data_IF_595786211638
#
_entry.id   IF_595786211638
#
_cell.length_a   1.000
_cell.length_b   1.000
_cell.length_c   1.000
_cell.angle_alpha   90.00
_cell.angle_beta   90.00
_cell.angle_gamma   90.00
#
_symmetry.space_group_name_H-M   'P 1'
#
loop_
_entity.id
_entity.type
_entity.pdbx_description
1 polymer ?
#
# COMPACT_ATOMS: atom_id res chain seq x y z
N UNK A 1 64.58 39.86 -47.13
CA UNK A 1 63.20 39.08 -47.19
C UNK A 1 63.21 37.98 -46.44
N UNK A 2 62.90 37.77 -45.13
CA UNK A 2 62.68 36.23 -44.49
C UNK A 2 61.17 36.55 -43.45
N UNK A 3 60.54 36.43 -43.35
CA UNK A 3 59.09 35.96 -42.59
C UNK A 3 59.25 36.24 -41.26
N UNK A 4 58.17 37.14 -40.32
CA UNK A 4 58.14 36.92 -38.90
C UNK A 4 57.15 36.10 -38.68
N UNK A 5 57.20 35.15 -37.45
CA UNK A 5 56.86 34.16 -36.92
C UNK A 5 56.12 35.13 -35.99
N UNK A 6 54.42 34.98 -35.77
CA UNK A 6 53.36 35.27 -34.81
C UNK A 6 52.90 33.67 -34.18
N UNK A 7 52.96 33.87 -33.16
CA UNK A 7 52.57 32.88 -32.01
C UNK A 7 52.51 33.30 -30.81
N UNK A 8 51.25 33.56 -30.40
CA UNK A 8 50.38 32.90 -30.05
C UNK A 8 50.15 32.69 -28.23
N UNK A 9 49.61 33.88 -27.84
CA UNK A 9 49.29 33.99 -26.07
C UNK A 9 48.10 32.86 -26.22
N UNK A 10 49.09 31.79 -25.01
CA UNK A 10 47.44 30.79 -24.65
C UNK A 10 47.47 31.44 -23.69
N UNK A 11 46.10 32.12 -23.97
CA UNK A 11 45.75 32.39 -22.38
C UNK A 11 44.54 31.21 -21.41
N UNK A 12 45.67 30.61 -20.47
CA UNK A 12 44.88 29.69 -19.62
C UNK A 12 43.65 30.17 -18.48
N UNK A 13 42.47 30.16 -19.64
CA UNK A 13 41.77 30.15 -18.47
C UNK A 13 41.40 29.10 -17.17
N UNK A 14 42.30 29.48 -16.04
CA UNK A 14 41.75 28.92 -14.70
C UNK A 14 40.17 28.62 -14.96
N UNK A 15 39.31 27.78 -15.12
CA UNK A 15 37.92 27.04 -14.20
C UNK A 15 38.28 26.67 -12.42
N UNK A 16 38.53 27.55 -12.03
CA UNK A 16 38.51 27.85 -10.42
C UNK A 16 37.14 27.38 -9.98
N UNK A 17 36.71 25.95 -10.60
CA UNK A 17 35.05 25.94 -10.47
C UNK A 17 35.28 25.86 -8.07
N UNK A 18 34.07 26.78 -7.63
CA UNK A 18 33.88 26.97 -6.32
C UNK A 18 33.14 25.57 -6.19
N UNK A 19 34.54 24.87 -5.24
CA UNK A 19 33.34 23.59 -4.61
C UNK A 19 32.95 24.02 -3.51
N UNK A 20 31.67 23.89 -3.73
CA UNK A 20 30.22 24.44 -2.70
C UNK A 20 30.63 22.91 -1.63
N UNK A 21 31.09 22.82 -1.02
CA UNK A 21 30.99 21.65 0.31
C UNK A 21 29.46 21.55 0.80
N UNK A 22 28.98 20.74 0.88
CA UNK A 22 27.71 20.42 1.21
C UNK A 22 27.26 20.50 2.65
N UNK A 23 26.37 21.53 3.39
CA UNK A 23 25.94 21.38 5.04
C UNK A 23 26.63 19.96 5.74
N UNK A 24 27.15 20.41 5.93
CA UNK A 24 27.11 19.56 7.29
C UNK A 24 26.58 19.29 8.60
N UNK A 25 24.83 18.84 8.50
CA UNK A 25 24.31 18.85 9.69
C UNK A 25 24.81 18.00 10.55
N UNK A 26 24.79 17.76 12.12
CA UNK A 26 24.90 16.79 12.61
C UNK A 26 23.51 15.93 12.48
N UNK A 27 23.60 14.71 12.56
CA UNK A 27 22.75 13.34 12.12
C UNK A 27 21.75 13.42 13.59
N UNK A 28 21.23 14.17 13.75
CA UNK A 28 19.93 13.27 14.97
C UNK A 28 19.53 12.19 15.21
N UNK A 29 19.77 11.52 15.71
CA UNK A 29 19.30 10.11 15.68
C UNK A 29 18.15 10.02 16.60
N UNK A 30 17.36 9.69 15.57
CA UNK A 30 15.78 9.77 16.19
C UNK A 30 16.18 8.61 17.30
N UNK A 31 14.79 8.22 18.38
CA UNK A 31 14.48 7.37 18.74
C UNK A 31 13.95 6.57 18.21
N UNK A 32 14.38 4.84 17.94
CA UNK A 32 13.32 4.50 17.09
C UNK A 32 11.89 4.81 17.15
N UNK A 33 10.89 3.92 16.58
CA UNK A 33 9.57 4.89 16.80
C UNK A 33 9.18 3.71 17.93
N UNK A 34 8.49 3.75 18.78
CA UNK A 34 7.84 2.59 19.65
C UNK A 34 7.10 1.76 18.45
N UNK A 35 7.28 0.14 18.64
CA UNK A 35 6.22 -0.18 18.06
C UNK A 35 4.86 0.28 17.83
N UNK A 36 4.06 0.29 16.87
CA UNK A 36 3.08 1.06 17.03
C UNK A 36 2.22 -0.60 17.42
N UNK A 37 1.25 0.02 18.63
CA UNK A 37 0.85 -0.49 19.98
C UNK A 37 -0.40 -1.14 19.51
N UNK A 38 -0.68 -2.31 19.87
CA UNK A 38 -1.34 -3.90 19.27
C UNK A 38 -2.64 -3.59 19.59
N UNK A 39 -2.92 -2.13 19.78
CA UNK A 39 -4.77 -1.27 20.01
C UNK A 39 -4.54 -0.43 18.90
N UNK A 40 -3.68 -0.32 18.39
CA UNK A 40 -3.98 0.56 16.99
C UNK A 40 -4.27 -0.19 15.67
N UNK A 41 -3.84 -1.52 15.61
CA UNK A 41 -4.08 -2.38 14.43
C UNK A 41 -5.42 -2.56 14.18
N UNK A 42 -6.19 -2.24 13.23
CA UNK A 42 -7.69 -2.04 12.69
C UNK A 42 -8.17 -3.72 12.87
N UNK A 43 -8.96 -3.92 12.85
CA UNK A 43 -9.73 -5.29 13.03
C UNK A 43 -10.53 -5.37 11.83
N UNK A 44 -10.42 -6.47 10.82
CA UNK A 44 -11.97 -6.59 9.57
C UNK A 44 -12.74 -6.61 10.36
N UNK A 45 -13.70 -5.82 8.92
CA UNK A 45 -15.21 -6.20 9.93
C UNK A 45 -15.76 -5.11 11.54
N UNK A 46 -14.83 -4.55 11.95
CA UNK A 46 -15.08 -4.02 12.99
C UNK A 46 -16.18 -2.79 12.73
N UNK A 47 -15.85 -2.00 11.66
CA UNK A 47 -16.29 -0.71 11.36
C UNK A 47 -17.37 -1.33 10.10
N UNK A 48 -17.55 -2.51 9.79
CA UNK A 48 -19.01 -2.84 8.76
C UNK A 48 -18.14 -3.23 7.36
N UNK A 49 -17.82 -2.61 6.31
CA UNK A 49 -17.76 -3.28 5.18
C UNK A 49 -16.26 -3.24 4.95
N UNK A 50 -15.43 -4.18 4.57
CA UNK A 50 -13.69 -4.15 4.09
C UNK A 50 -13.96 -4.15 2.67
N UNK A 51 -12.97 -3.09 2.22
CA UNK A 51 -12.42 -2.76 0.50
C UNK A 51 -10.96 -3.70 0.66
N UNK A 52 -10.94 -4.65 -0.20
CA UNK A 52 -9.60 -5.28 -0.20
C UNK A 52 -9.33 -4.80 -1.88
N UNK A 53 -7.98 -4.83 -1.69
CA UNK A 53 -7.26 -4.53 -2.97
C UNK A 53 -6.54 -5.86 -3.55
N UNK A 54 -6.17 -6.32 -4.21
CA UNK A 54 -5.42 -7.55 -4.83
C UNK A 54 -5.08 -7.41 -6.41
N UNK A 55 -3.61 -8.24 -6.72
CA UNK A 55 -3.53 -8.69 -8.41
C UNK A 55 -4.71 -10.08 -7.97
N UNK A 56 -4.64 -9.89 -9.56
CA UNK A 56 -5.17 -11.48 -9.80
C UNK A 56 -4.44 -12.39 -10.69
N UNK A 57 -4.20 -13.72 -11.16
CA UNK A 57 -3.33 -14.01 -11.93
C UNK A 57 -2.65 -13.92 -12.93
N UNK A 58 -3.26 -12.62 -13.65
CA UNK A 58 -2.43 -12.12 -14.88
C UNK A 58 -1.80 -10.61 -14.21
N UNK A 59 -1.77 -10.55 -12.84
CA UNK A 59 -1.42 -9.08 -12.64
C UNK A 59 -2.12 -8.17 -12.54
N UNK A 60 -3.54 -8.16 -12.58
CA UNK A 60 -4.57 -7.19 -12.70
C UNK A 60 -4.64 -6.55 -11.53
N UNK A 61 -4.87 -5.71 -11.38
CA UNK A 61 -5.39 -4.95 -9.92
C UNK A 61 -6.69 -4.95 -9.79
N UNK A 62 -7.60 -5.81 -9.39
CA UNK A 62 -8.64 -6.31 -8.67
C UNK A 62 -9.28 -5.32 -7.18
N UNK A 63 -10.64 -4.77 -7.04
CA UNK A 63 -10.85 -4.02 -6.03
C UNK A 63 -12.35 -4.91 -5.55
N UNK A 64 -12.33 -5.65 -3.99
CA UNK A 64 -13.67 -6.64 -3.36
C UNK A 64 -13.97 -5.61 -2.93
N UNK A 65 -15.20 -5.95 -2.62
CA UNK A 65 -16.14 -5.46 -1.48
C UNK A 65 -16.46 -6.46 -0.64
N UNK A 66 -16.44 -6.24 0.78
CA UNK A 66 -16.78 -7.89 1.73
C UNK A 66 -17.59 -6.94 2.87
N UNK A 67 -19.15 -7.30 2.47
CA UNK A 67 -20.04 -6.95 2.99
C UNK A 67 -20.65 -8.08 4.13
N UNK A 68 -20.52 -7.77 5.50
CA UNK A 68 -21.04 -8.41 6.54
C UNK A 68 -22.65 -8.75 6.06
N UNK A 69 -23.12 -10.15 5.94
CA UNK A 69 -24.98 -10.01 5.68
C UNK A 69 -25.19 -10.96 6.23
N UNK A 70 -26.44 -11.50 6.14
CA UNK A 70 -27.12 -12.37 6.74
C UNK A 70 -27.25 -12.00 8.19
N UNK A 71 -27.53 -10.85 8.78
CA UNK A 71 -27.51 -10.65 10.02
C UNK A 71 -26.23 -10.74 10.91
N UNK A 72 -24.96 -10.80 10.18
CA UNK A 72 -23.43 -11.14 10.30
C UNK A 72 -23.14 -12.33 10.43
N UNK A 73 -24.08 -13.22 10.06
CA UNK A 73 -23.66 -15.04 9.91
C UNK A 73 -23.09 -15.03 8.83
N UNK A 74 -22.82 -14.20 7.84
CA UNK A 74 -21.83 -14.58 6.53
C UNK A 74 -21.70 -13.03 6.20
N UNK A 75 -20.43 -13.25 5.32
CA UNK A 75 -19.88 -12.17 4.45
C UNK A 75 -20.08 -12.32 3.10
N UNK A 76 -20.87 -11.14 1.85
CA UNK A 76 -21.15 -10.93 0.73
C UNK A 76 -20.25 -10.82 0.06
N UNK A 77 -19.61 -10.95 -1.06
CA UNK A 77 -19.19 -10.44 -2.01
C UNK A 77 -19.96 -10.13 -3.68
N UNK A 78 -20.92 -9.33 -3.70
CA UNK A 78 -21.64 -8.86 -5.04
C UNK A 78 -23.06 -10.22 -4.15
N UNK A 79 -23.35 -10.89 -5.12
CA UNK A 79 -24.61 -11.79 -5.12
C UNK A 79 -24.52 -12.73 -4.18
N UNK A 80 -23.25 -13.33 -4.00
CA UNK A 80 -22.64 -14.62 -2.68
C UNK A 80 -22.35 -14.24 -1.86
N UNK A 81 -22.73 -15.37 -0.84
CA UNK A 81 -22.67 -15.17 0.71
C UNK A 81 -21.68 -16.57 1.42
N UNK A 82 -20.47 -16.22 1.10
CA UNK A 82 -19.16 -16.59 1.98
C UNK A 82 -19.50 -17.28 3.42
N UNK A 83 -18.35 -18.39 4.25
CA UNK A 83 -18.79 -18.66 5.71
C UNK A 83 -17.18 -17.33 6.12
N UNK A 84 -17.09 -16.97 7.40
CA UNK A 84 -16.30 -16.11 8.26
C UNK A 84 -15.60 -16.79 9.38
N UNK A 85 -14.50 -16.80 9.23
CA UNK A 85 -14.01 -17.69 10.65
C UNK A 85 -12.77 -17.33 10.79
N UNK A 86 -12.54 -17.40 12.10
CA UNK A 86 -10.46 -16.49 12.70
C UNK A 86 -10.00 -17.94 13.15
N UNK A 87 -8.73 -17.68 12.37
CA UNK A 87 -7.42 -18.50 12.66
C UNK A 87 -6.23 -17.83 13.44
N UNK A 88 -5.75 -18.15 14.22
CA UNK A 88 -4.56 -17.24 14.46
C UNK A 88 -4.43 -16.32 14.46
N UNK A 89 -5.46 -15.01 14.89
CA UNK A 89 -5.41 -13.90 14.33
C UNK A 89 -6.19 -13.44 13.05
N UNK A 90 -6.37 -14.32 11.73
CA UNK A 90 -6.06 -14.07 10.82
C UNK A 90 -8.06 -14.38 10.50
N UNK A 91 -8.46 -13.33 9.98
CA UNK A 91 -10.12 -13.21 9.16
C UNK A 91 -9.96 -14.51 8.20
N UNK A 92 -10.69 -15.43 7.94
CA UNK A 92 -10.76 -16.30 7.17
C UNK A 92 -11.91 -16.48 6.50
N UNK A 93 -12.45 -15.39 5.30
CA UNK A 93 -13.61 -15.35 4.64
C UNK A 93 -13.54 -16.71 3.48
N UNK A 94 -14.50 -17.44 3.14
CA UNK A 94 -14.34 -18.43 2.20
C UNK A 94 -15.55 -18.53 1.60
N UNK A 95 -15.89 -19.60 0.27
CA UNK A 95 -16.75 -20.22 -0.16
C UNK A 95 -17.43 -18.84 -0.87
N UNK A 96 -16.30 -18.30 -1.92
CA UNK A 96 -16.74 -16.96 -2.55
C UNK A 96 -16.68 -17.27 -4.20
N UNK A 97 -17.24 -16.70 -4.86
CA UNK A 97 -17.25 -16.46 -5.87
C UNK A 97 -15.94 -17.50 -6.71
N UNK A 98 -15.82 -18.47 -7.71
CA UNK A 98 -14.57 -18.45 -8.28
C UNK A 98 -13.61 -19.10 -7.43
N UNK A 99 -13.98 -19.85 -6.52
CA UNK A 99 -13.32 -20.78 -5.63
C UNK A 99 -11.90 -19.49 -4.86
N UNK A 100 -12.50 -18.14 -4.78
CA UNK A 100 -11.79 -17.44 -3.72
C UNK A 100 -11.95 -17.71 -2.24
N UNK A 101 -11.13 -17.02 -1.96
CA UNK A 101 -10.78 -16.86 -0.26
C UNK A 101 -9.78 -15.96 0.37
N UNK A 102 -10.64 -15.07 1.33
CA UNK A 102 -9.58 -13.82 1.45
C UNK A 102 -9.23 -14.22 2.89
N UNK A 103 -8.12 -13.63 3.19
CA UNK A 103 -7.44 -13.90 4.63
C UNK A 103 -6.83 -12.95 5.03
N UNK A 104 -7.55 -12.39 6.03
CA UNK A 104 -7.47 -10.75 6.83
C UNK A 104 -6.86 -10.63 8.00
N UNK A 105 -5.43 -9.87 8.06
CA UNK A 105 -4.93 -10.00 8.99
C UNK A 105 -5.17 -8.56 9.79
N UNK A 106 -4.80 -8.31 10.90
CA UNK A 106 -5.09 -7.07 12.03
C UNK A 106 -4.05 -6.00 10.87
N UNK A 107 -4.59 -4.44 10.83
CA UNK A 107 -4.20 -3.75 10.57
C UNK A 107 -3.88 -3.44 8.88
N UNK A 108 -4.46 -4.16 7.79
CA UNK A 108 -4.60 -3.43 6.69
C UNK A 108 -3.98 -4.58 5.71
N UNK A 109 -3.94 -5.93 6.05
CA UNK A 109 -3.23 -6.70 5.46
C UNK A 109 -3.54 -8.14 5.34
N UNK A 110 -2.76 -9.24 4.61
CA UNK A 110 -3.12 -10.48 4.34
C UNK A 110 -3.08 -10.84 2.73
N UNK A 111 -3.82 -12.11 2.58
CA UNK A 111 -4.01 -12.85 1.39
C UNK A 111 -4.92 -13.11 0.80
N UNK A 112 -4.92 -13.00 -0.78
CA UNK A 112 -6.50 -13.87 -1.43
C UNK A 112 -5.51 -14.93 -1.75
N UNK A 113 -6.52 -15.80 -1.82
CA UNK A 113 -6.20 -17.33 -2.59
C UNK A 113 -7.24 -17.35 -3.60
N UNK A 114 -6.62 -17.98 -4.58
CA UNK A 114 -7.23 -18.04 -5.83
C UNK A 114 -6.78 -19.13 -7.08
N UNK A 115 -7.92 -20.20 -6.94
CA UNK A 115 -6.89 -21.40 -7.85
C UNK A 115 -5.25 -22.34 -7.13
N UNK A 116 -5.43 -21.94 -5.51
CA UNK A 116 -4.71 -22.81 -4.89
C UNK A 116 -3.43 -21.68 -4.71
N UNK A 117 -3.03 -20.49 -5.78
CA UNK A 117 -1.83 -19.49 -5.13
C UNK A 117 -2.55 -18.70 -4.35
N UNK A 118 -1.46 -17.98 -3.99
CA UNK A 118 -1.75 -16.58 -3.27
C UNK A 118 -1.57 -15.45 -3.40
N UNK A 119 -2.07 -14.21 -3.47
CA UNK A 119 -2.25 -12.98 -3.65
C UNK A 119 -1.94 -12.00 -2.76
N UNK A 120 -1.11 -11.05 -2.55
CA UNK A 120 -1.42 -10.63 -1.47
C UNK A 120 -2.18 -8.96 -1.72
N UNK A 121 -2.75 -8.99 -0.08
CA UNK A 121 -3.73 -7.88 -0.35
C UNK A 121 -3.45 -6.88 0.61
N UNK A 122 -4.01 -5.70 0.04
CA UNK A 122 -4.10 -4.77 1.44
C UNK A 122 -5.52 -4.47 1.57
N UNK A 123 -6.25 -4.18 2.48
CA UNK A 123 -7.51 -4.05 2.84
C UNK A 123 -7.52 -2.45 3.67
N UNK A 124 -9.11 -2.13 3.86
CA UNK A 124 -9.68 -1.07 5.00
C UNK A 124 -10.51 -1.09 4.82
N UNK A 125 -11.25 -0.29 5.80
CA UNK A 125 -12.63 -0.19 5.84
C UNK A 125 -13.08 0.67 5.26
N UNK A 126 -14.75 0.18 4.32
CA UNK A 126 -14.88 1.41 2.93
C UNK A 126 -15.29 2.17 4.22
N UNK A 127 -14.92 3.42 3.25
CA UNK A 127 -15.25 4.75 3.74
C UNK A 127 -17.20 4.82 3.56
N UNK A 128 -17.56 4.61 4.92
CA UNK A 128 -19.03 5.56 5.42
C UNK A 128 -18.91 6.87 4.91
N UNK A 129 -18.75 7.26 3.22
CA UNK A 129 -18.91 9.02 3.11
C UNK A 129 -20.56 9.03 3.65
N UNK A 130 -20.44 9.81 4.58
CA UNK A 130 -21.44 10.65 5.36
C UNK A 130 -22.23 11.18 4.14
N UNK A 131 -22.91 10.96 3.32
CA UNK A 131 -23.90 11.65 1.50
C UNK A 131 -24.81 12.62 2.08
N UNK A 132 -24.48 13.04 3.69
CA UNK A 132 -25.54 14.27 4.23
C UNK A 132 -24.53 15.18 3.63
N UNK A 133 -23.51 15.68 3.71
CA UNK A 133 -23.01 16.66 3.25
C UNK A 133 -22.80 17.16 1.43
N UNK A 134 -23.36 15.94 0.70
CA UNK A 134 -23.47 15.91 -0.12
C UNK A 134 -24.73 16.74 -1.16
N UNK A 135 -25.98 16.85 0.27
CA UNK A 135 -27.28 17.55 -0.11
C UNK A 135 -27.57 18.68 0.25
N UNK A 136 -26.26 19.70 -0.06
CA UNK A 136 -26.95 21.48 0.19
C UNK A 136 -27.14 21.64 -0.86
#
# INVERSE_FOLDING_TARGET
>A
MRVTPILAAAAATLLAGCEVAPPSAPVAVLPEPQPFAAEYRETPFSRGIVSVVSADPDGEMGAYRLLPCRQGTAVCLGHSAGTISTAGGTYVVGGLPHGRSFHLDHGGGGFMTLGGAQYPVAWEHFPEIELHALRR
#
